data_IF_128042102807
#
_entry.id   IF_128042102807
#
_cell.length_a   1.000
_cell.length_b   1.000
_cell.length_c   1.000
_cell.angle_alpha   90.00
_cell.angle_beta   90.00
_cell.angle_gamma   90.00
#
_symmetry.space_group_name_H-M   'P 1'
#
loop_
_entity.id
_entity.type
_entity.pdbx_description
1 polymer ?
#
# COMPACT_ATOMS: atom_id res chain seq x y z
N UNK A 1 -6.20 67.56 -11.97
CA UNK A 1 -6.24 66.70 -13.06
C UNK A 1 -4.87 65.87 -13.23
N UNK A 2 -4.93 65.11 -13.96
CA UNK A 2 -3.65 63.69 -14.04
C UNK A 2 -2.95 64.59 -15.37
N UNK A 3 -1.37 64.79 -15.13
CA UNK A 3 -0.63 65.19 -16.25
C UNK A 3 -0.75 63.65 -17.59
N UNK A 4 -0.31 63.74 -18.54
CA UNK A 4 -0.08 62.58 -19.39
C UNK A 4 0.68 61.80 -18.89
N UNK A 5 1.86 62.23 -18.51
CA UNK A 5 3.09 61.05 -17.50
C UNK A 5 3.06 60.65 -16.37
N UNK A 6 1.61 61.37 -15.44
CA UNK A 6 1.29 60.40 -14.44
C UNK A 6 -0.06 59.50 -14.35
N UNK A 7 -0.66 59.70 -16.02
CA UNK A 7 -1.16 58.42 -16.70
C UNK A 7 -0.20 57.23 -17.03
N UNK A 8 0.46 57.95 -17.55
CA UNK A 8 1.52 56.89 -18.35
C UNK A 8 2.21 56.02 -17.26
N UNK A 9 2.68 56.45 -15.88
CA UNK A 9 3.72 56.14 -15.21
C UNK A 9 2.44 54.86 -14.02
N UNK A 10 0.67 55.21 -14.25
CA UNK A 10 0.14 54.39 -13.77
C UNK A 10 -0.25 53.30 -14.43
N UNK A 11 -0.41 53.47 -15.43
CA UNK A 11 -0.62 52.34 -16.60
C UNK A 11 0.61 51.23 -16.46
N UNK A 12 1.59 51.76 -16.12
CA UNK A 12 2.88 50.59 -15.84
C UNK A 12 2.85 50.22 -14.84
N UNK A 13 2.49 50.74 -13.86
CA UNK A 13 2.44 50.16 -12.20
C UNK A 13 1.54 49.39 -12.48
N UNK A 14 0.08 49.18 -13.02
CA UNK A 14 -0.57 48.47 -13.34
C UNK A 14 -0.11 47.13 -14.19
N UNK A 15 0.53 47.67 -14.65
CA UNK A 15 1.04 46.25 -15.96
C UNK A 15 1.88 45.36 -15.29
N UNK A 16 3.13 46.34 -14.21
CA UNK A 16 3.83 44.98 -12.94
C UNK A 16 2.86 44.48 -12.53
N UNK A 17 1.69 44.93 -11.75
CA UNK A 17 1.00 44.22 -11.08
C UNK A 17 0.20 43.20 -11.58
N UNK A 18 -0.32 43.29 -12.54
CA UNK A 18 -0.81 42.27 -13.90
C UNK A 18 0.56 41.17 -13.82
N UNK A 19 1.87 41.41 -14.78
CA UNK A 19 2.44 40.55 -14.31
C UNK A 19 3.03 39.83 -13.28
N UNK A 20 3.11 40.67 -12.05
CA UNK A 20 3.17 39.81 -10.96
C UNK A 20 2.22 38.50 -10.16
N UNK A 21 1.17 39.01 -10.77
CA UNK A 21 -0.21 38.14 -10.66
C UNK A 21 -0.18 37.11 -11.18
N UNK A 22 0.01 36.96 -12.63
CA UNK A 22 0.46 36.02 -13.06
C UNK A 22 1.65 34.83 -12.99
N UNK A 23 2.97 35.79 -12.69
CA UNK A 23 3.85 35.21 -11.93
C UNK A 23 3.60 34.04 -10.98
N UNK A 24 2.64 34.77 -9.85
CA UNK A 24 2.47 34.29 -8.46
C UNK A 24 1.55 32.63 -8.71
N UNK A 25 0.53 32.92 -9.75
CA UNK A 25 -0.53 32.06 -10.43
C UNK A 25 0.56 31.02 -10.93
N UNK A 26 1.37 30.87 -12.04
CA UNK A 26 1.90 29.63 -12.16
C UNK A 26 3.39 29.28 -11.41
N UNK A 27 3.46 30.23 -10.38
CA UNK A 27 3.59 29.67 -9.27
C UNK A 27 3.17 28.05 -8.37
N UNK A 28 1.80 28.74 -7.99
CA UNK A 28 0.78 28.73 -7.11
C UNK A 28 0.77 27.15 -8.38
N UNK A 29 0.53 27.33 -9.64
CA UNK A 29 0.38 25.97 -10.23
C UNK A 29 0.97 24.74 -10.17
N UNK A 30 2.26 25.03 -10.19
CA UNK A 30 4.02 24.45 -10.28
C UNK A 30 3.40 23.34 -8.84
N UNK A 31 3.18 24.60 -7.62
CA UNK A 31 2.90 23.51 -6.19
C UNK A 31 1.99 22.82 -6.32
N UNK A 32 0.90 23.09 -6.78
CA UNK A 32 -0.37 22.00 -7.14
C UNK A 32 0.31 20.90 -7.54
N UNK A 33 0.98 20.81 -9.03
CA UNK A 33 1.78 20.00 -9.78
C UNK A 33 2.23 19.41 -8.67
N UNK A 34 3.14 19.67 -7.99
CA UNK A 34 4.15 19.08 -7.00
C UNK A 34 3.45 18.81 -5.97
N UNK A 35 2.23 18.74 -5.39
CA UNK A 35 1.88 18.25 -3.99
C UNK A 35 0.73 17.22 -4.84
N UNK A 36 0.31 17.27 -5.69
CA UNK A 36 -0.65 15.97 -6.72
C UNK A 36 0.20 15.00 -6.65
N UNK A 37 1.45 15.02 -7.44
CA UNK A 37 2.37 14.53 -7.62
C UNK A 37 3.03 13.25 -6.35
N UNK A 38 3.31 14.04 -5.76
CA UNK A 38 4.00 13.21 -4.16
C UNK A 38 2.36 12.64 -3.80
N UNK A 39 1.33 13.33 -3.59
CA UNK A 39 0.03 11.94 -2.93
C UNK A 39 0.20 11.19 -4.31
N UNK A 40 0.22 11.15 -5.31
CA UNK A 40 0.33 10.08 -5.88
C UNK A 40 1.23 9.14 -5.64
N UNK A 41 2.32 8.87 -5.64
CA UNK A 41 3.43 8.51 -4.88
C UNK A 41 3.34 7.98 -3.58
N UNK A 42 2.68 8.72 -2.85
CA UNK A 42 2.29 8.27 -1.41
C UNK A 42 0.93 6.78 -1.99
N UNK A 43 0.13 7.35 -2.61
CA UNK A 43 -1.00 6.42 -2.92
C UNK A 43 0.03 5.16 -3.21
N UNK A 44 0.61 5.44 -4.14
CA UNK A 44 1.40 3.98 -4.71
C UNK A 44 2.35 3.64 -3.77
N UNK A 45 2.95 3.61 -2.69
CA UNK A 45 3.40 3.42 -1.48
C UNK A 45 2.35 2.52 -0.74
N UNK A 46 1.25 3.26 -0.41
CA UNK A 46 0.34 2.36 -0.10
C UNK A 46 0.14 0.94 -0.27
N UNK A 47 -0.38 1.32 -1.56
CA UNK A 47 -0.56 0.07 -2.49
C UNK A 47 0.36 -0.85 -2.72
N UNK A 48 1.51 -0.52 -2.29
CA UNK A 48 2.98 -1.73 -2.57
C UNK A 48 2.57 -2.39 -0.91
N UNK A 49 2.72 -1.35 -0.10
CA UNK A 49 2.49 -2.20 1.65
C UNK A 49 1.53 -3.11 1.63
N UNK A 50 0.38 -2.48 1.17
CA UNK A 50 -1.13 -3.60 1.11
C UNK A 50 -0.88 -4.76 0.22
N UNK A 51 -0.36 -4.57 -0.97
CA UNK A 51 0.25 -5.62 -1.52
C UNK A 51 0.77 -6.90 -0.77
N UNK A 52 1.73 -6.14 -0.36
CA UNK A 52 3.02 -6.83 0.79
C UNK A 52 1.95 -7.96 1.94
N UNK A 53 1.65 -7.02 2.53
CA UNK A 53 0.39 -7.50 3.51
C UNK A 53 -0.14 -8.70 3.05
N UNK A 54 -0.77 -8.88 1.79
CA UNK A 54 -1.61 -9.83 1.55
C UNK A 54 -0.82 -11.25 0.80
N UNK A 55 -0.01 -10.58 0.54
CA UNK A 55 1.40 -12.12 0.17
C UNK A 55 1.44 -12.57 1.87
N UNK A 56 1.88 -11.41 2.24
CA UNK A 56 2.83 -12.41 3.99
C UNK A 56 1.29 -13.09 4.38
N UNK A 57 -0.24 -12.70 4.49
CA UNK A 57 -1.06 -13.12 5.03
C UNK A 57 -1.33 -14.08 3.99
N UNK A 58 -1.45 -14.89 2.70
CA UNK A 58 -1.51 -15.66 2.41
C UNK A 58 0.10 -16.79 2.60
N UNK A 59 0.95 -16.32 2.79
CA UNK A 59 1.86 -17.33 3.46
C UNK A 59 2.18 -17.61 4.50
N UNK A 60 0.71 -16.67 5.18
CA UNK A 60 1.13 -17.39 6.65
C UNK A 60 -0.30 -18.35 6.55
N UNK A 61 -1.27 -18.45 6.02
CA UNK A 61 -2.54 -19.32 6.20
C UNK A 61 -1.86 -20.76 5.12
N UNK A 62 -0.99 -20.47 4.43
CA UNK A 62 -0.45 -21.84 4.00
C UNK A 62 0.31 -22.45 4.53
N UNK A 63 1.28 -21.82 5.60
CA UNK A 63 1.92 -22.50 6.82
C UNK A 63 0.99 -23.15 7.85
N UNK A 64 0.03 -22.98 8.17
CA UNK A 64 -0.73 -22.98 9.00
C UNK A 64 -1.63 -24.05 8.43
N UNK A 65 -2.29 -24.40 7.42
CA UNK A 65 -2.63 -25.23 6.14
C UNK A 65 -2.11 -26.34 6.13
N UNK A 66 -0.59 -26.60 6.19
CA UNK A 66 0.52 -27.52 6.00
C UNK A 66 0.70 -27.97 7.03
N UNK A 67 0.96 -26.99 8.39
CA UNK A 67 1.16 -27.90 9.72
C UNK A 67 0.02 -28.39 10.04
N UNK A 68 -1.49 -28.12 10.04
CA UNK A 68 -2.37 -29.18 10.05
C UNK A 68 -2.12 -30.09 9.20
N UNK A 69 -2.06 -30.65 8.05
CA UNK A 69 -2.14 -31.34 7.43
C UNK A 69 -0.97 -32.30 7.88
N UNK A 70 -0.30 -32.34 8.21
CA UNK A 70 1.03 -32.61 8.95
C UNK A 70 0.80 -33.11 9.93
N UNK A 71 -0.23 -32.44 11.05
CA UNK A 71 -0.70 -32.61 12.58
C UNK A 71 -1.52 -34.02 12.14
N UNK A 72 -2.62 -33.96 11.33
CA UNK A 72 -3.29 -35.40 10.62
C UNK A 72 -2.54 -35.79 9.88
N UNK A 73 -1.53 -36.34 9.28
CA UNK A 73 -0.80 -37.23 8.68
C UNK A 73 -0.10 -37.78 10.19
N UNK A 74 0.53 -37.59 11.09
CA UNK A 74 1.14 -37.59 12.09
C UNK A 74 -0.53 -38.12 13.31
N UNK A 75 -1.25 -38.09 13.40
CA UNK A 75 -2.16 -38.25 14.21
C UNK A 75 -2.67 -39.97 13.27
N UNK A 76 -2.89 -39.99 11.98
CA UNK A 76 -3.21 -41.12 11.18
C UNK A 76 -2.52 -41.88 11.28
N UNK A 77 -1.30 -41.98 11.52
CA UNK A 77 -0.25 -42.88 11.63
C UNK A 77 0.42 -43.31 12.88
N UNK A 78 -0.37 -42.82 14.02
CA UNK A 78 -0.66 -42.96 15.58
C UNK A 78 -1.62 -44.16 15.57
N UNK A 79 -3.04 -43.72 15.16
CA UNK A 79 -3.77 -44.45 14.81
C UNK A 79 -3.88 -46.14 14.49
N UNK A 80 -2.59 -45.81 12.92
CA UNK A 80 -2.74 -47.06 12.53
C UNK A 80 -1.28 -48.13 13.03
N UNK A 81 -0.50 -47.22 13.75
CA UNK A 81 0.21 -48.22 14.35
C UNK A 81 -0.44 -48.57 15.38
N UNK A 82 -1.09 -47.83 16.54
CA UNK A 82 -1.97 -48.20 17.75
C UNK A 82 -3.19 -49.60 17.27
N UNK A 83 -3.73 -49.21 15.98
CA UNK A 83 -4.57 -50.00 15.57
C UNK A 83 -3.80 -52.07 15.16
N UNK A 84 -2.55 -51.40 14.53
CA UNK A 84 -1.64 -52.89 14.57
C UNK A 84 -1.23 -53.28 15.77
N UNK A 85 -0.58 -53.00 16.44
CA UNK A 85 -0.65 -53.53 18.10
C UNK A 85 -1.44 -54.23 18.62
N UNK A 86 -2.49 -53.50 18.60
CA UNK A 86 -3.81 -53.76 19.02
C UNK A 86 -3.91 -55.71 18.29
N UNK A 87 -4.52 -55.78 17.64
CA UNK A 87 -4.77 -56.28 16.38
C UNK A 87 -3.54 -57.60 16.87
N UNK A 88 -2.22 -57.50 16.97
CA UNK A 88 -1.15 -58.18 16.80
C UNK A 88 -1.46 -58.87 18.41
N UNK A 89 -1.74 -58.32 19.75
CA UNK A 89 -2.03 -58.79 20.83
C UNK A 89 -3.17 -59.77 20.62
N UNK A 90 -4.22 -59.06 19.93
CA UNK A 90 -5.69 -60.30 20.00
C UNK A 90 -5.22 -61.45 19.36
N UNK A 91 -4.27 -61.39 18.20
CA UNK A 91 -3.71 -62.85 17.50
C UNK A 91 -2.88 -63.59 18.41
N UNK A 92 -1.98 -62.77 19.28
CA UNK A 92 -1.43 -63.68 20.25
C UNK A 92 -2.10 -64.41 21.69
N UNK A 93 -2.85 -63.48 21.94
CA UNK A 93 -3.96 -64.24 22.83
C UNK A 93 -4.53 -65.67 22.13
N UNK A 94 -5.21 -65.63 21.32
CA UNK A 94 -5.87 -66.72 20.67
C UNK A 94 -4.86 -67.90 20.24
#
# INVERSE_FOLDING_TARGET
>A
MMTWFEMYNEFIKNLEKVNQLQRDYITNLERINYLYNESIKSIERVNNLYSEYIKNYEKMNRAYEQQFDNMQRMNQKWLDLFSKSWDQQQTEKR
#
